data_IF_085626519126
#
_entry.id   IF_085626519126
#
_cell.length_a   1.000
_cell.length_b   1.000
_cell.length_c   1.000
_cell.angle_alpha   90.00
_cell.angle_beta   90.00
_cell.angle_gamma   90.00
#
_symmetry.space_group_name_H-M   'P 1'
#
loop_
_entity.id
_entity.type
_entity.pdbx_description
1 polymer ?
#
# COMPACT_ATOMS: atom_id res chain seq x y z
N UNK A 1 -0.60 16.59 7.60
CA UNK A 1 -0.81 15.81 6.43
C UNK A 1 -2.20 15.03 7.40
N UNK A 2 -3.66 15.00 6.36
CA UNK A 2 -4.17 14.27 6.92
C UNK A 2 -4.29 12.87 7.29
N UNK A 3 -5.26 12.02 7.83
CA UNK A 3 -4.86 10.66 8.40
C UNK A 3 -5.91 10.09 6.59
N UNK A 4 -4.63 8.26 6.74
CA UNK A 4 -5.40 8.08 5.45
C UNK A 4 -6.69 6.78 5.56
N UNK A 5 -7.55 6.55 5.17
CA UNK A 5 -8.27 5.57 5.08
C UNK A 5 -7.51 4.39 4.69
N UNK A 6 -7.89 3.34 4.92
CA UNK A 6 -7.65 1.73 4.69
C UNK A 6 -8.96 1.32 4.61
N UNK A 7 -8.74 0.76 3.71
CA UNK A 7 -10.26 -0.16 2.74
C UNK A 7 -9.72 -1.52 2.56
N UNK A 8 -10.67 -2.08 2.81
CA UNK A 8 -10.67 -3.87 2.16
C UNK A 8 -12.32 -4.31 1.74
N UNK A 9 -12.13 -4.65 0.66
CA UNK A 9 -13.71 -5.02 -0.11
C UNK A 9 -14.72 -4.07 0.11
N UNK A 10 -14.40 -2.95 -0.39
CA UNK A 10 -15.17 -1.92 -0.51
C UNK A 10 -15.66 -1.52 1.12
N UNK A 11 -15.10 -1.97 1.88
CA UNK A 11 -14.86 -1.43 3.48
C UNK A 11 -13.68 -0.58 3.93
N UNK A 12 -14.24 0.76 4.36
CA UNK A 12 -13.06 1.41 5.24
C UNK A 12 -12.78 1.14 6.82
N UNK A 13 -12.05 0.48 6.61
CA UNK A 13 -12.06 -0.83 8.14
C UNK A 13 -11.45 0.12 8.77
N UNK A 14 -10.91 1.26 8.79
CA UNK A 14 -9.93 1.91 9.84
C UNK A 14 -9.21 2.99 8.86
N UNK A 15 -8.51 4.03 9.82
CA UNK A 15 -7.46 5.35 9.58
C UNK A 15 -6.27 4.95 10.08
N UNK A 16 -5.21 5.44 9.17
CA UNK A 16 -3.92 5.51 9.43
C UNK A 16 -3.21 6.69 9.90
N UNK A 17 -3.37 7.13 11.62
CA UNK A 17 -2.82 8.54 11.85
C UNK A 17 -1.40 8.96 12.65
N UNK A 18 -0.88 9.76 12.80
CA UNK A 18 0.24 9.97 13.02
C UNK A 18 1.23 10.23 12.59
N UNK A 19 2.62 10.44 12.78
CA UNK A 19 3.84 10.65 11.93
C UNK A 19 4.62 9.88 12.14
N UNK A 20 5.42 10.00 11.75
CA UNK A 20 6.67 8.90 11.34
C UNK A 20 6.81 7.81 12.25
N UNK A 21 7.05 8.15 13.24
CA UNK A 21 7.30 7.43 15.15
C UNK A 21 6.03 6.94 15.53
N UNK A 22 4.71 7.87 15.20
CA UNK A 22 3.85 7.85 16.29
C UNK A 22 2.63 7.40 15.52
N UNK A 23 2.68 7.15 14.51
CA UNK A 23 1.58 6.38 13.69
C UNK A 23 0.69 5.28 14.29
N UNK A 24 -0.18 5.38 14.06
CA UNK A 24 -1.27 4.23 14.74
C UNK A 24 -2.73 3.86 13.56
N UNK A 25 -3.15 2.71 13.89
CA UNK A 25 -3.87 2.38 13.31
C UNK A 25 -5.29 2.10 14.32
N UNK A 26 -6.50 2.60 13.76
CA UNK A 26 -7.62 3.19 14.44
C UNK A 26 -8.67 2.62 13.95
N UNK A 27 -9.37 0.84 13.96
CA UNK A 27 -10.71 0.53 13.40
C UNK A 27 -11.88 1.32 13.45
N UNK A 28 -12.31 1.60 12.35
CA UNK A 28 -13.52 2.50 11.95
C UNK A 28 -14.75 1.44 12.38
N UNK A 29 -15.80 1.58 13.15
CA UNK A 29 -17.12 1.18 13.90
C UNK A 29 -18.13 0.20 12.78
N UNK A 30 -17.86 0.68 11.04
CA UNK A 30 -18.24 0.08 10.45
C UNK A 30 -17.61 -1.27 10.27
N UNK A 31 -16.55 -0.96 10.33
CA UNK A 31 -16.07 -2.18 10.17
C UNK A 31 -16.04 -4.10 10.82
N UNK A 32 -16.31 -3.24 12.45
CA UNK A 32 -16.28 -4.21 13.39
C UNK A 32 -18.01 -4.55 12.65
N UNK A 33 -19.27 -4.01 12.58
CA UNK A 33 -20.35 -4.25 11.92
C UNK A 33 -20.09 -5.09 10.59
N UNK A 34 -19.79 -4.94 9.95
CA UNK A 34 -19.46 -6.03 8.62
C UNK A 34 -18.45 -6.98 8.96
N UNK A 35 -17.28 -7.29 9.77
CA UNK A 35 -16.71 -8.16 9.81
C UNK A 35 -16.93 -9.07 11.19
N UNK A 36 -17.54 -8.09 12.27
CA UNK A 36 -17.59 -9.04 13.42
C UNK A 36 -16.25 -8.26 14.24
N UNK A 37 -16.64 -8.91 15.61
CA UNK A 37 -15.58 -7.81 16.96
C UNK A 37 -14.24 -9.00 16.42
N UNK A 38 -13.33 -8.62 17.24
CA UNK A 38 -12.09 -9.21 16.85
C UNK A 38 -11.80 -10.38 15.75
N UNK A 39 -12.76 -9.98 14.64
CA UNK A 39 -12.28 -10.59 13.30
C UNK A 39 -10.39 -10.66 12.54
N UNK A 40 -10.20 -11.33 12.08
CA UNK A 40 -8.65 -11.27 11.47
C UNK A 40 -8.70 -10.77 10.21
N UNK A 41 -9.65 -10.34 9.34
CA UNK A 41 -9.85 -9.47 8.14
C UNK A 41 -8.55 -8.90 7.89
N UNK A 42 -8.28 -8.05 8.68
CA UNK A 42 -6.84 -7.61 8.24
C UNK A 42 -5.41 -8.13 8.66
N UNK A 43 -5.42 -8.86 9.79
CA UNK A 43 -4.45 -10.12 10.31
C UNK A 43 -4.80 -10.16 11.10
N UNK A 44 -4.16 -11.41 11.57
CA UNK A 44 -4.17 -12.14 13.06
C UNK A 44 -3.18 -11.28 14.02
N UNK A 45 -2.89 -10.59 13.51
CA UNK A 45 -2.09 -9.84 14.53
C UNK A 45 -2.62 -8.42 14.95
N UNK A 46 -3.20 -7.66 14.11
CA UNK A 46 -4.38 -6.49 13.90
C UNK A 46 -6.08 -7.41 13.80
N UNK A 47 -6.08 -7.50 15.16
CA UNK A 47 -7.96 -7.73 14.88
C UNK A 47 -8.74 -6.74 15.14
N UNK A 48 -9.87 -7.11 14.05
CA UNK A 48 -10.94 -5.18 14.24
C UNK A 48 -11.27 -4.84 15.49
N UNK A 49 -11.34 -4.32 16.51
CA UNK A 49 -11.99 -3.82 17.73
C UNK A 49 -11.79 -2.62 17.91
N UNK A 50 -13.11 -2.10 18.65
CA UNK A 50 -13.67 -0.71 18.69
C UNK A 50 -12.64 0.21 19.41
N UNK A 51 -12.00 -0.25 20.66
CA UNK A 51 -10.97 0.45 20.88
C UNK A 51 -9.64 -0.47 20.73
N UNK A 52 -8.76 0.58 20.14
CA UNK A 52 -7.21 0.15 20.39
C UNK A 52 -6.41 0.23 21.62
N UNK A 53 -6.29 -1.00 21.82
CA UNK A 53 -5.35 -1.26 22.56
C UNK A 53 -3.62 -0.82 22.64
N UNK A 54 -3.38 0.12 23.74
CA UNK A 54 -1.81 0.79 23.48
C UNK A 54 -0.85 -0.51 23.47
N UNK A 55 -0.94 -1.38 23.94
CA UNK A 55 0.13 -2.78 24.02
C UNK A 55 0.18 -3.84 22.82
N UNK A 56 -0.93 -3.13 21.75
CA UNK A 56 -1.29 -3.38 20.74
C UNK A 56 -0.42 -2.51 19.80
N UNK A 57 -0.17 -1.61 19.79
CA UNK A 57 0.30 -0.57 18.73
C UNK A 57 2.02 -1.02 18.32
N UNK A 58 2.84 -1.70 18.46
CA UNK A 58 3.89 -2.15 17.64
C UNK A 58 3.25 -3.08 17.07
N UNK A 59 2.20 -3.99 17.00
CA UNK A 59 1.63 -4.98 16.23
C UNK A 59 1.28 -4.49 14.80
N UNK A 60 0.42 -3.48 15.24
CA UNK A 60 -0.52 -2.65 14.36
C UNK A 60 0.49 -1.88 13.67
N UNK A 61 1.83 -1.40 13.90
CA UNK A 61 2.91 -0.74 13.21
C UNK A 61 3.40 -1.68 12.56
N UNK A 62 3.70 -2.78 12.98
CA UNK A 62 4.86 -3.24 12.15
C UNK A 62 4.04 -4.31 10.81
N UNK A 63 2.31 -4.18 10.85
CA UNK A 63 1.77 -4.32 10.32
C UNK A 63 1.75 -3.78 9.17
N UNK A 64 1.63 -2.29 9.09
CA UNK A 64 1.81 -1.38 8.11
C UNK A 64 2.99 -1.34 7.10
N UNK A 65 4.14 -1.83 8.42
CA UNK A 65 5.70 -2.06 7.80
C UNK A 65 5.80 -2.51 7.08
N UNK A 66 4.88 -3.71 7.17
CA UNK A 66 5.45 -4.84 6.14
C UNK A 66 4.71 -4.45 4.76
N UNK A 67 3.97 -3.97 4.68
CA UNK A 67 3.29 -3.19 3.56
C UNK A 67 4.63 -2.47 2.36
N UNK A 68 5.62 -2.53 3.07
CA UNK A 68 6.51 -1.17 2.67
C UNK A 68 7.67 -2.58 1.64
N UNK A 69 8.11 -1.76 0.92
CA UNK A 69 9.49 -3.18 0.15
C UNK A 69 10.18 -2.76 1.15
N UNK A 70 11.59 -3.20 0.61
CA UNK A 70 12.87 -3.40 1.72
C UNK A 70 14.34 -3.14 0.34
N UNK A 71 15.10 -2.97 1.15
CA UNK A 71 16.38 -1.86 0.98
C UNK A 71 16.19 -1.03 -0.35
N UNK A 72 17.11 -1.40 -1.70
CA UNK A 72 16.70 -0.22 -2.97
C UNK A 72 16.27 -0.30 -3.12
N UNK A 73 14.48 -1.01 -3.25
CA UNK A 73 13.44 -0.27 -3.63
C UNK A 73 12.61 0.40 -2.42
N UNK A 74 12.78 0.36 -1.54
CA UNK A 74 12.08 1.16 -0.66
C UNK A 74 13.03 2.42 -0.70
N UNK A 75 14.51 2.68 -0.72
CA UNK A 75 15.01 3.71 -0.47
C UNK A 75 14.60 4.54 -2.12
N UNK A 76 14.56 3.90 -3.10
CA UNK A 76 14.06 4.63 -5.07
C UNK A 76 12.79 4.98 -4.51
N UNK A 77 11.87 4.10 -4.02
CA UNK A 77 10.24 4.53 -4.21
C UNK A 77 10.08 6.07 -2.97
N UNK A 78 10.60 5.89 -1.55
CA UNK A 78 10.61 6.94 -0.80
C UNK A 78 11.23 8.33 -1.52
N UNK A 79 12.58 7.95 -1.75
CA UNK A 79 13.37 9.05 -2.53
C UNK A 79 11.90 9.94 -3.66
N UNK A 80 11.79 9.05 -4.51
CA UNK A 80 10.14 9.46 -5.48
C UNK A 80 9.01 10.18 -4.91
N UNK A 81 8.72 9.41 -3.88
CA UNK A 81 7.86 10.64 -3.50
C UNK A 81 8.38 11.36 -1.84
N UNK A 82 9.29 11.63 -2.13
CA UNK A 82 10.11 12.99 -1.12
C UNK A 82 9.57 12.90 0.32
N UNK A 83 9.72 11.50 0.44
CA UNK A 83 9.34 11.09 1.72
C UNK A 83 10.72 10.62 2.73
N UNK A 84 10.77 10.00 3.87
CA UNK A 84 12.14 9.25 4.46
C UNK A 84 11.95 7.88 4.60
N UNK A 85 13.02 6.85 4.71
CA UNK A 85 12.46 5.41 4.20
C UNK A 85 11.83 4.97 5.16
N UNK A 86 11.41 5.44 6.51
CA UNK A 86 10.95 5.24 7.95
C UNK A 86 9.72 5.84 7.91
N UNK A 87 9.31 6.49 7.03
CA UNK A 87 8.33 7.46 6.74
C UNK A 87 7.16 6.42 5.97
N UNK A 88 6.30 5.61 6.84
CA UNK A 88 5.22 4.36 6.56
C UNK A 88 3.78 5.09 6.01
N UNK A 89 3.54 6.13 6.82
CA UNK A 89 2.52 6.82 6.72
C UNK A 89 2.44 7.80 5.25
N UNK A 90 3.65 8.20 5.25
CA UNK A 90 3.96 9.08 3.93
C UNK A 90 4.96 8.26 2.46
N UNK A 91 4.71 7.31 3.11
CA UNK A 91 5.05 6.20 2.08
C UNK A 91 3.30 5.59 1.42
N UNK A 92 3.26 4.91 2.35
CA UNK A 92 1.57 4.61 1.91
C UNK A 92 0.88 5.58 1.56
N UNK A 93 1.19 7.05 1.59
CA UNK A 93 0.19 7.95 0.89
C UNK A 93 0.27 7.96 -0.74
N UNK A 94 1.89 7.54 -1.11
CA UNK A 94 2.09 7.53 -2.44
C UNK A 94 2.02 6.07 -2.92
N UNK A 95 2.23 5.00 -2.26
CA UNK A 95 1.87 3.25 -2.64
C UNK A 95 1.50 2.59 -2.31
N UNK A 96 0.01 2.95 -1.38
CA UNK A 96 -0.71 1.86 -0.77
C UNK A 96 -1.74 0.96 -1.50
N UNK A 97 -1.75 1.73 -2.39
CA UNK A 97 -3.03 1.63 -3.77
C UNK A 97 -3.35 0.02 -4.22
N UNK A 98 -2.03 -0.56 -4.12
CA UNK A 98 -1.69 -1.72 -4.53
C UNK A 98 -0.58 -2.18 -3.86
N UNK A 99 -0.89 -2.62 -2.59
CA UNK A 99 -0.15 -3.73 -1.75
C UNK A 99 -0.52 -5.12 -1.69
N UNK A 100 0.60 -5.82 -0.99
CA UNK A 100 -0.11 -7.28 -0.69
C UNK A 100 -1.04 -7.09 -0.19
N UNK A 101 -2.33 -8.16 -0.59
CA UNK A 101 -3.17 -8.55 -0.32
C UNK A 101 -4.23 -7.98 -0.92
N UNK A 102 -5.29 -7.36 -0.24
CA UNK A 102 -6.82 -6.73 -0.70
C UNK A 102 -6.83 -5.36 0.32
N UNK A 103 -5.95 -5.05 0.61
CA UNK A 103 -6.07 -3.23 1.13
C UNK A 103 -5.57 -2.20 0.19
N UNK A 104 -6.05 -1.33 0.84
CA UNK A 104 -6.13 -0.10 -0.22
C UNK A 104 -6.12 1.15 1.21
N UNK A 105 -5.32 1.54 0.53
CA UNK A 105 -4.36 2.70 2.03
C UNK A 105 -4.00 3.86 1.24
N UNK A 106 -5.42 5.37 1.17
CA UNK A 106 -5.32 6.39 0.49
C UNK A 106 -5.64 7.83 1.61
N UNK A 107 -5.44 8.46 1.23
CA UNK A 107 -5.41 10.09 1.63
C UNK A 107 -6.86 10.46 1.12
N UNK A 108 -8.35 10.88 1.66
CA UNK A 108 -8.90 11.80 1.23
C UNK A 108 -8.87 12.94 1.05
N UNK A 109 -8.15 13.19 1.66
CA UNK A 109 -8.13 14.65 1.37
C UNK A 109 -7.27 15.20 -0.06
N UNK A 110 -6.72 14.17 -0.80
CA UNK A 110 -5.89 14.05 -2.18
C UNK A 110 -7.65 14.46 -3.44
N UNK A 111 -7.16 15.45 -3.87
CA UNK A 111 -8.46 15.55 -4.91
C UNK A 111 -8.54 14.13 -5.58
N UNK A 112 -9.48 13.57 -5.94
CA UNK A 112 -9.70 12.35 -7.02
C UNK A 112 -9.06 11.13 -6.62
N UNK A 113 -8.81 11.24 -5.16
CA UNK A 113 -8.60 9.78 -4.63
C UNK A 113 -10.06 8.79 -4.06
N UNK A 114 -10.29 7.45 -4.24
CA UNK A 114 -9.30 6.40 -5.04
C UNK A 114 -9.68 6.68 -6.70
N UNK A 115 -8.28 7.40 -6.65
CA UNK A 115 -8.12 7.05 -8.81
C UNK A 115 -8.92 6.14 -9.03
N UNK A 116 -8.77 6.08 -10.17
CA UNK A 116 -9.99 5.09 -11.24
C UNK A 116 -8.42 4.12 -11.56
N UNK A 117 -8.74 2.70 -11.20
CA UNK A 117 -7.94 2.04 -11.58
C UNK A 117 -7.45 1.62 -13.37
N UNK A 118 -6.35 1.50 -13.80
CA UNK A 118 -6.14 1.25 -14.85
C UNK A 118 -5.07 0.09 -15.41
N UNK A 119 -4.85 -0.55 -16.23
CA UNK A 119 -3.79 -1.49 -16.71
C UNK A 119 -2.94 -1.26 -18.14
N UNK A 120 -2.07 -1.13 -18.67
CA UNK A 120 -1.38 -0.34 -19.29
C UNK A 120 -0.65 -1.84 -20.26
N UNK A 121 -0.97 -2.59 -21.41
CA UNK A 121 -0.29 -3.30 -22.03
C UNK A 121 1.11 -3.33 -22.23
N UNK A 122 1.82 -4.68 -21.89
CA UNK A 122 3.22 -4.81 -22.24
C UNK A 122 3.61 -5.78 -23.24
N UNK A 123 4.29 -5.52 -24.09
CA UNK A 123 4.84 -6.86 -24.69
C UNK A 123 6.38 -7.32 -24.05
N UNK A 124 6.72 -8.65 -24.19
CA UNK A 124 7.92 -9.45 -23.95
C UNK A 124 9.09 -8.44 -23.47
N UNK A 125 9.15 -7.61 -24.45
CA UNK A 125 9.97 -6.67 -24.52
C UNK A 125 10.28 -5.28 -23.66
N UNK A 126 8.71 -5.24 -23.28
CA UNK A 126 8.86 -4.05 -22.20
C UNK A 126 8.87 -4.91 -20.96
N UNK A 127 8.45 -5.98 -20.68
CA UNK A 127 8.60 -6.98 -19.70
C UNK A 127 9.98 -6.95 -19.27
N UNK A 128 11.01 -7.53 -20.31
CA UNK A 128 12.62 -7.39 -20.16
C UNK A 128 13.08 -5.78 -19.91
N UNK A 129 12.97 -4.83 -20.31
CA UNK A 129 13.25 -3.28 -19.58
C UNK A 129 12.71 -3.14 -18.66
N UNK A 130 11.67 -3.49 -18.08
CA UNK A 130 11.52 -3.21 -16.36
C UNK A 130 12.27 -4.48 -15.80
N UNK A 131 12.65 -5.08 -15.83
CA UNK A 131 13.47 -6.43 -15.06
C UNK A 131 14.63 -5.94 -15.50
N UNK A 132 15.05 -5.34 -16.47
CA UNK A 132 16.40 -4.57 -16.91
C UNK A 132 16.74 -2.90 -15.94
N UNK A 133 15.44 -2.33 -15.30
CA UNK A 133 15.36 -1.26 -15.05
C UNK A 133 15.22 -1.00 -13.79
N UNK A 134 15.62 -1.59 -12.63
CA UNK A 134 14.90 -1.45 -11.37
C UNK A 134 15.55 -0.78 -10.16
N UNK A 135 16.20 0.14 -10.95
CA UNK A 135 16.55 1.97 -10.65
C UNK A 135 15.30 3.07 -11.48
N UNK A 136 15.24 3.01 -12.49
CA UNK A 136 14.21 3.09 -13.36
C UNK A 136 12.57 3.31 -12.60
N UNK A 137 12.40 2.09 -12.41
CA UNK A 137 11.05 1.74 -12.15
C UNK A 137 11.31 0.19 -11.29
N UNK A 138 11.48 1.20 -9.84
CA UNK A 138 11.22 0.14 -8.96
C UNK A 138 10.09 -0.18 -9.08
N UNK A 139 9.74 -1.80 -8.32
CA UNK A 139 9.02 -2.59 -8.57
C UNK A 139 7.78 -2.63 -9.72
N UNK A 140 8.61 -1.88 -10.88
CA UNK A 140 8.15 -2.32 -12.19
C UNK A 140 6.83 -0.58 -12.32
N UNK A 141 7.30 0.24 -11.06
CA UNK A 141 6.35 1.66 -11.22
C UNK A 141 6.64 2.55 -12.07
N UNK A 142 5.51 2.88 -12.69
CA UNK A 142 5.96 3.64 -13.70
C UNK A 142 5.65 5.09 -13.06
N UNK A 143 6.62 6.49 -13.24
CA UNK A 143 6.70 7.75 -12.41
C UNK A 143 5.56 8.23 -12.41
N UNK A 144 4.33 8.24 -13.44
CA UNK A 144 2.82 8.69 -13.48
C UNK A 144 1.88 7.42 -13.15
N UNK A 145 1.30 7.73 -11.93
CA UNK A 145 0.24 6.76 -11.56
C UNK A 145 0.72 5.04 -10.63
N UNK A 146 2.08 5.02 -11.08
CA UNK A 146 2.65 3.93 -10.33
C UNK A 146 2.49 4.13 -8.86
N UNK A 147 1.15 3.20 -8.05
CA UNK A 147 1.63 3.17 -6.76
C UNK A 147 1.68 1.79 -6.01
N UNK A 148 2.65 0.95 -6.59
CA UNK A 148 2.47 -0.51 -6.43
C UNK A 148 3.74 -0.65 -5.06
N UNK A 149 3.37 -1.03 -3.67
CA UNK A 149 4.19 -1.71 -2.83
C UNK A 149 4.42 -2.85 -2.80
N UNK A 150 5.67 -3.70 -2.56
CA UNK A 150 5.86 -4.76 -2.01
C UNK A 150 6.85 -5.47 -1.56
N UNK A 151 6.62 -5.90 -0.18
CA UNK A 151 7.61 -6.22 0.53
C UNK A 151 8.68 -7.71 0.36
N UNK A 152 9.73 -7.47 0.83
CA UNK A 152 11.10 -8.33 0.01
C UNK A 152 11.75 -7.61 -0.30
N UNK A 153 13.31 -8.20 0.09
CA UNK A 153 14.21 -7.24 -0.06
C UNK A 153 15.01 -7.74 -1.83
N UNK A 154 15.06 -8.65 -2.23
CA UNK A 154 15.02 -9.39 -3.71
C UNK A 154 14.42 -8.27 -4.67
N UNK A 155 15.25 -7.49 -5.86
CA UNK A 155 14.74 -6.79 -6.93
C UNK A 155 13.92 -7.62 -7.74
N UNK A 156 12.88 -6.88 -8.18
CA UNK A 156 11.49 -7.61 -8.76
C UNK A 156 10.61 -6.56 -9.58
N UNK A 157 9.93 -6.86 -10.56
CA UNK A 157 8.79 -6.37 -11.04
C UNK A 157 7.63 -6.74 -10.52
N UNK A 158 6.35 -5.80 -10.05
CA UNK A 158 4.82 -6.06 -10.40
C UNK A 158 3.91 -6.12 -11.46
N UNK A 159 3.42 -6.86 -11.97
CA UNK A 159 2.36 -6.41 -13.15
C UNK A 159 0.84 -7.52 -13.17
N UNK A 160 -0.27 -6.59 -13.86
CA UNK A 160 -1.12 -7.95 -14.13
C UNK A 160 -0.78 -8.58 -15.01
N UNK A 161 -1.58 -10.07 -15.16
CA UNK A 161 -1.72 -10.49 -16.05
C UNK A 161 -3.53 -10.99 -16.16
N UNK A 162 -3.95 -10.20 -17.73
CA UNK A 162 -5.05 -10.85 -18.42
C UNK A 162 -5.17 -11.24 -19.61
N UNK A 163 -5.30 -10.20 -20.16
CA UNK A 163 -4.94 -10.70 -21.64
C UNK A 163 -3.50 -10.70 -22.39
N UNK A 164 -2.40 -10.85 -21.56
CA UNK A 164 -1.40 -10.42 -21.44
C UNK A 164 -0.65 -9.96 -19.83
N UNK A 165 0.88 -9.26 -20.56
CA UNK A 165 1.18 -8.58 -19.23
C UNK A 165 0.74 -7.20 -19.12
N UNK A 166 1.32 -6.69 -18.13
CA UNK A 166 0.44 -4.69 -18.15
C UNK A 166 0.91 -4.42 -16.74
N UNK A 167 1.51 -3.17 -16.74
CA UNK A 167 1.60 -2.21 -15.66
C UNK A 167 0.51 -1.70 -14.84
N UNK A 168 0.85 -1.94 -13.88
CA UNK A 168 -1.15 -1.39 -13.07
C UNK A 168 -0.82 -0.04 -12.12
N UNK A 169 -1.49 0.99 -12.52
CA UNK A 169 -1.64 1.88 -12.43
C UNK A 169 -2.41 2.55 -11.16
N UNK A 170 -2.78 3.44 -10.84
CA UNK A 170 -3.87 3.92 -9.79
C UNK A 170 -4.46 3.45 -9.00
N UNK A 171 -4.46 2.02 -8.74
CA UNK A 171 -4.76 1.07 -7.71
C UNK A 171 -5.33 -0.31 -8.52
N UNK A 172 -4.75 -0.34 -10.00
CA UNK A 172 -5.02 -1.77 -10.47
C UNK A 172 -4.72 -2.81 -9.95
N UNK A 173 -5.49 -3.91 -9.57
CA UNK A 173 -4.53 -5.31 -8.70
C UNK A 173 -3.79 -5.74 -9.65
N UNK A 174 -2.71 -5.87 -9.03
CA UNK A 174 -1.67 -6.81 -10.29
C UNK A 174 -1.48 -8.01 -9.85
#
# INVERSE_FOLDING_TARGET
MGDLLVELYDTVVGRLSGGRRDFDFAAEPAAVRRFGLDSSVLSVAVPVAPVATRSRRAHRQAFFLNLLPEGQALARLADRAGVEADDAVGFLRHYGRDVAGALQVWDPEVPGEPRTPRRVPLDDAGVAALLHDGHGSPLGNRPVGGVTSLGGVQEKVVLAWGDGWGQVLDGYPS
#
